data_IF_759354660235
#
_entry.id   IF_759354660235
#
_cell.length_a   1.000
_cell.length_b   1.000
_cell.length_c   1.000
_cell.angle_alpha   90.00
_cell.angle_beta   90.00
_cell.angle_gamma   90.00
#
_symmetry.space_group_name_H-M   'P 1'
#
loop_
_entity.id
_entity.type
_entity.pdbx_description
1 polymer ?
#
# COMPACT_ATOMS: atom_id res chain seq x y z
N UNK A 1 -10.67 -1.50 7.90
CA UNK A 1 -11.72 -0.50 7.75
C UNK A 1 -11.57 -0.63 6.19
N UNK A 2 -12.67 -0.03 5.44
CA UNK A 2 -12.76 0.07 3.75
C UNK A 2 -12.20 1.28 3.36
N UNK A 3 -11.74 1.32 2.24
CA UNK A 3 -10.70 3.06 1.49
C UNK A 3 -11.58 3.81 1.65
N UNK A 4 -13.27 3.30 0.99
CA UNK A 4 -13.86 4.68 1.35
C UNK A 4 -14.21 5.52 2.64
N UNK A 5 -14.01 5.05 3.73
CA UNK A 5 -13.93 5.26 5.00
C UNK A 5 -12.66 5.79 5.47
N UNK A 6 -11.93 5.69 5.43
CA UNK A 6 -9.94 5.40 5.38
C UNK A 6 -10.25 7.59 4.58
N UNK A 7 -10.56 7.23 3.28
CA UNK A 7 -10.81 8.98 2.82
C UNK A 7 -11.21 10.13 3.65
N UNK A 8 -12.54 9.21 4.32
CA UNK A 8 -12.93 10.54 4.68
C UNK A 8 -12.45 10.64 6.23
N UNK A 9 -11.87 9.63 6.77
CA UNK A 9 -11.59 10.17 7.63
C UNK A 9 -9.70 10.84 7.65
N UNK A 10 -9.10 10.77 6.53
CA UNK A 10 -7.69 10.56 5.96
C UNK A 10 -7.52 12.25 4.77
N UNK A 11 -8.67 12.66 4.47
CA UNK A 11 -8.74 13.43 3.55
C UNK A 11 -7.19 14.06 2.98
N UNK A 12 -6.94 14.40 1.06
CA UNK A 12 -6.12 14.66 0.76
C UNK A 12 -4.42 14.61 1.41
N UNK A 13 -4.01 13.72 1.33
CA UNK A 13 -2.54 13.17 2.29
C UNK A 13 -2.21 11.71 1.73
N UNK A 14 -1.00 11.31 1.75
CA UNK A 14 -0.53 9.60 1.74
C UNK A 14 -0.72 9.01 3.32
N UNK A 15 -1.24 7.75 2.80
CA UNK A 15 -1.42 7.08 4.20
C UNK A 15 -0.73 5.87 3.63
N UNK A 16 0.15 5.17 4.54
CA UNK A 16 0.20 3.93 4.29
C UNK A 16 -0.28 2.85 5.44
N UNK A 17 -0.64 2.21 4.57
CA UNK A 17 -1.47 0.72 4.76
C UNK A 17 -0.99 -0.52 4.75
N UNK A 18 -1.47 -1.64 5.82
CA UNK A 18 -1.80 -2.69 5.48
C UNK A 18 -3.18 -3.67 5.37
N UNK A 19 -2.60 -4.28 4.44
CA UNK A 19 -3.74 -4.96 3.97
C UNK A 19 -3.89 -6.34 4.76
N UNK A 20 -5.12 -5.86 5.16
CA UNK A 20 -5.78 -7.40 6.62
C UNK A 20 -6.49 -8.03 5.34
N UNK A 21 -7.10 -7.85 4.80
CA UNK A 21 -8.25 -8.70 3.57
C UNK A 21 -7.82 -8.20 1.98
N UNK A 22 -7.00 -9.03 1.10
CA UNK A 22 -6.89 -8.76 -0.02
C UNK A 22 -7.45 -10.25 -1.04
N UNK A 23 -7.29 -10.00 -2.17
CA UNK A 23 -7.96 -11.25 -3.12
C UNK A 23 -7.11 -10.82 -4.39
N UNK A 24 -7.08 -11.90 -5.22
CA UNK A 24 -6.18 -11.55 -6.39
C UNK A 24 -7.09 -11.71 -7.37
N UNK A 25 -7.43 -10.83 -8.70
CA UNK A 25 -8.26 -10.91 -9.67
C UNK A 25 -8.16 -10.51 -10.78
N UNK A 26 -7.90 -11.25 -12.25
CA UNK A 26 -7.21 -10.22 -13.29
C UNK A 26 -6.38 -9.57 -13.38
N UNK A 27 -4.93 -10.30 -12.72
CA UNK A 27 -3.55 -9.72 -12.72
C UNK A 27 -3.50 -8.35 -11.30
N UNK A 28 -5.07 -7.68 -10.78
CA UNK A 28 -5.43 -7.11 -9.79
C UNK A 28 -4.97 -7.51 -7.91
N UNK A 29 -4.29 -7.07 -7.39
CA UNK A 29 -4.53 -7.25 -6.05
C UNK A 29 -5.65 -6.50 -5.71
N UNK A 30 -7.11 -6.57 -5.46
CA UNK A 30 -8.22 -5.99 -5.06
C UNK A 30 -7.61 -6.15 -3.07
N UNK A 31 -7.94 -4.95 -2.11
CA UNK A 31 -7.91 -4.54 -0.99
C UNK A 31 -9.19 -4.67 -0.51
N UNK A 32 -9.69 -5.80 0.21
CA UNK A 32 -11.27 -5.08 0.79
C UNK A 32 -10.97 -4.99 2.09
N UNK A 33 -10.36 -4.84 3.18
CA UNK A 33 -10.11 -4.41 4.41
C UNK A 33 -8.59 -3.95 4.41
N UNK A 34 -8.17 -2.71 5.02
CA UNK A 34 -7.09 -2.14 5.68
C UNK A 34 -7.23 -1.77 6.61
N UNK A 35 -5.61 -1.58 7.20
CA UNK A 35 -5.23 -0.92 9.01
C UNK A 35 -4.51 0.37 8.27
N UNK A 36 -4.65 1.78 8.87
CA UNK A 36 -3.91 2.60 8.63
C UNK A 36 -2.65 2.91 9.81
N UNK A 37 -1.61 2.49 9.10
CA UNK A 37 -0.47 2.78 9.83
C UNK A 37 0.18 3.93 10.18
N UNK A 38 -0.06 4.73 9.00
CA UNK A 38 0.58 6.31 9.64
C UNK A 38 0.30 6.96 8.00
N UNK A 39 0.66 8.21 8.58
CA UNK A 39 0.05 9.38 7.23
C UNK A 39 1.26 10.33 7.13
N UNK A 40 1.34 10.73 6.19
CA UNK A 40 2.37 11.97 5.63
C UNK A 40 1.75 12.88 4.85
N UNK A 41 2.73 14.02 4.49
CA UNK A 41 2.44 15.30 4.04
C UNK A 41 3.11 15.05 1.99
N UNK A 42 3.99 14.44 2.53
CA UNK A 42 4.74 13.83 1.42
C UNK A 42 5.30 12.63 0.71
N UNK A 43 5.73 12.38 -0.30
CA UNK A 43 5.40 11.20 -0.74
C UNK A 43 6.81 10.35 -0.81
N UNK A 44 7.78 11.37 -0.52
CA UNK A 44 9.05 10.96 0.07
C UNK A 44 9.08 10.13 1.37
N UNK A 45 8.51 11.14 2.55
CA UNK A 45 8.08 10.64 3.92
C UNK A 45 7.74 9.62 3.90
N UNK A 46 6.22 9.35 3.03
CA UNK A 46 5.65 7.91 2.59
C UNK A 46 6.54 6.70 2.90
N UNK A 47 7.28 7.04 1.94
CA UNK A 47 8.66 5.58 1.06
C UNK A 47 9.39 5.34 2.51
N UNK A 48 10.31 6.93 3.33
CA UNK A 48 10.62 6.21 3.68
C UNK A 48 10.22 5.81 5.28
N UNK A 49 8.94 5.83 5.88
CA UNK A 49 8.08 5.00 6.19
C UNK A 49 7.79 3.67 6.23
N UNK A 50 7.16 3.51 4.74
CA UNK A 50 6.81 1.84 4.39
C UNK A 50 8.18 1.68 4.24
N UNK A 51 9.78 1.94 4.17
CA UNK A 51 11.18 1.32 3.88
C UNK A 51 11.12 0.95 5.88
N UNK A 52 10.94 1.61 6.38
CA UNK A 52 11.08 1.49 8.18
C UNK A 52 10.28 -0.17 8.58
N UNK A 53 8.78 0.14 8.25
CA UNK A 53 7.70 -0.76 8.25
C UNK A 53 8.23 -2.11 7.87
N UNK A 54 8.58 -2.47 6.68
CA UNK A 54 8.81 -2.97 5.93
C UNK A 54 10.43 -4.02 6.50
N UNK A 55 11.37 -3.33 7.11
CA UNK A 55 12.23 -3.45 7.27
C UNK A 55 12.30 -4.22 8.47
N UNK A 56 10.93 -3.70 9.37
CA UNK A 56 10.70 -4.50 10.78
C UNK A 56 10.05 -5.55 10.54
N UNK A 57 8.79 -5.87 9.52
CA UNK A 57 8.06 -6.75 9.77
C UNK A 57 8.09 -6.91 8.35
N UNK A 58 8.87 -7.89 7.55
CA UNK A 58 8.94 -7.84 6.01
C UNK A 58 8.14 -8.85 5.39
N UNK A 59 6.73 -9.48 6.49
CA UNK A 59 6.26 -10.29 6.22
C UNK A 59 4.55 -9.62 5.67
N UNK A 60 4.47 -8.33 6.01
CA UNK A 60 3.28 -7.31 6.25
C UNK A 60 3.06 -6.89 4.51
N UNK A 61 1.93 -7.19 4.10
CA UNK A 61 1.65 -6.33 2.69
C UNK A 61 0.96 -4.98 3.06
N UNK A 62 1.91 -4.24 2.54
CA UNK A 62 2.33 -2.90 3.08
C UNK A 62 1.55 -2.18 1.50
N UNK A 63 1.34 -1.26 1.11
CA UNK A 63 0.99 -0.06 0.78
C UNK A 63 0.95 1.41 0.72
N UNK A 64 1.12 2.69 -0.14
CA UNK A 64 1.59 3.60 -0.02
C UNK A 64 -0.05 4.05 -0.74
N UNK A 65 -1.12 4.95 -0.65
CA UNK A 65 -2.10 5.34 -1.49
C UNK A 65 -2.01 6.83 -0.90
N UNK A 66 -2.34 7.71 -1.80
CA UNK A 66 -2.87 9.39 -1.80
C UNK A 66 -4.36 9.28 -1.72
N UNK A 67 -4.88 9.54 -0.62
CA UNK A 67 -6.72 9.59 -0.18
C UNK A 67 -7.27 10.44 -0.80
N UNK A 68 -6.57 11.42 -1.77
CA UNK A 68 -7.24 11.85 -2.93
C UNK A 68 -7.85 11.26 -4.36
N UNK A 69 -7.09 9.66 -4.12
CA UNK A 69 -7.69 9.28 -5.41
C UNK A 69 -9.22 8.19 -4.88
N UNK A 70 -10.53 8.34 -5.85
CA UNK A 70 -11.38 7.97 -5.51
C UNK A 70 -11.45 6.35 -5.17
N UNK A 71 -10.80 5.34 -6.39
CA UNK A 71 -10.57 3.69 -5.97
C UNK A 71 -8.95 3.93 -6.00
N UNK A 72 -8.87 2.85 -5.29
CA UNK A 72 -7.12 2.24 -5.55
C UNK A 72 -7.65 1.09 -6.48
N UNK A 73 -5.99 0.76 -6.82
CA UNK A 73 -5.77 0.20 -7.77
C UNK A 73 -4.69 -0.41 -7.53
N UNK A 74 -3.85 -1.74 -7.50
CA UNK A 74 -2.94 -2.56 -7.15
C UNK A 74 -2.85 -3.05 -8.25
N UNK A 75 -1.27 -3.10 -9.40
CA UNK A 75 -1.11 -4.33 -10.38
C UNK A 75 -0.38 -5.70 -9.45
N UNK A 76 -0.49 -6.68 -9.87
CA UNK A 76 0.37 -7.86 -9.77
C UNK A 76 1.32 -7.94 -10.86
N UNK A 77 2.69 -7.05 -10.13
CA UNK A 77 3.70 -7.21 -11.48
C UNK A 77 4.24 -8.48 -10.40
N UNK A 78 4.51 -10.08 -11.66
CA UNK A 78 5.19 -10.67 -11.04
C UNK A 78 6.59 -10.39 -11.80
N UNK A 79 7.72 -10.66 -10.55
CA UNK A 79 9.08 -10.42 -11.05
C UNK A 79 9.59 -11.67 -11.26
N UNK A 80 9.97 -11.74 -12.53
CA UNK A 80 10.73 -12.53 -13.17
C UNK A 80 11.93 -12.13 -13.13
N UNK A 81 12.62 -12.69 -12.11
CA UNK A 81 13.97 -11.81 -11.39
C UNK A 81 14.77 -13.11 -12.15
N UNK A 82 15.46 -12.28 -13.61
CA UNK A 82 17.09 -12.87 -13.92
C UNK A 82 17.96 -12.26 -12.91
N UNK A 83 18.24 -13.36 -12.13
CA UNK A 83 19.63 -12.95 -11.17
C UNK A 83 20.38 -13.36 -12.67
N UNK A 84 21.12 -11.97 -13.04
CA UNK A 84 22.70 -11.86 -13.72
C UNK A 84 23.77 -12.08 -12.76
N UNK A 85 24.13 -13.94 -12.75
CA UNK A 85 25.41 -13.89 -12.60
C UNK A 85 26.65 -13.45 -12.46
N UNK A 86 26.79 -12.74 -12.00
CA UNK A 86 28.54 -11.89 -12.76
C UNK A 86 29.54 -12.73 -12.13
#
# INVERSE_FOLDING_TARGET
MKWSELRKQYPNQFVLVEAISAYSQNGKRIIEEMVVIDRYHSVSDAWNGYKQQHKTFPGKELYIFHTSKEQIEVEEQYFIGIRGRV
#
